data_IF_028905523687
#
_entry.id   IF_028905523687
#
_cell.length_a   1.000
_cell.length_b   1.000
_cell.length_c   1.000
_cell.angle_alpha   90.00
_cell.angle_beta   90.00
_cell.angle_gamma   90.00
#
_symmetry.space_group_name_H-M   'P 1'
#
loop_
_entity.id
_entity.type
_entity.pdbx_description
1 polymer ?
#
# COMPACT_ATOMS: atom_id res chain seq x y z
N UNK A 1 -4.43 -8.65 6.31
CA UNK A 1 -5.36 -8.15 7.08
C UNK A 1 -5.20 -6.65 6.24
N UNK A 2 -6.47 -5.87 5.97
CA UNK A 2 -6.10 -4.54 5.89
C UNK A 2 -5.65 -3.69 7.16
N UNK A 3 -4.73 -2.84 6.85
CA UNK A 3 -4.69 -1.73 8.21
C UNK A 3 -5.79 -1.06 8.25
N UNK A 4 -6.55 -1.80 9.30
CA UNK A 4 -7.59 -0.74 9.85
C UNK A 4 -8.03 -1.43 11.71
N UNK A 5 -8.22 -0.30 12.30
CA UNK A 5 -7.73 -0.18 13.71
C UNK A 5 -9.20 -1.05 14.03
N UNK A 6 -10.38 -0.96 13.65
CA UNK A 6 -11.31 -2.04 14.05
C UNK A 6 -10.96 -3.57 13.90
N UNK A 7 -10.59 -4.18 12.76
CA UNK A 7 -10.09 -5.31 12.45
C UNK A 7 -9.03 -5.36 13.80
N UNK A 8 -7.71 -4.73 14.07
CA UNK A 8 -6.84 -5.40 15.32
C UNK A 8 -7.35 -5.32 16.18
N UNK A 9 -8.54 -4.26 17.08
CA UNK A 9 -9.20 -4.64 18.04
C UNK A 9 -9.79 -5.84 18.15
N UNK A 10 -10.57 -6.32 17.08
CA UNK A 10 -11.45 -7.05 16.93
C UNK A 10 -10.66 -8.59 17.12
N UNK A 11 -9.49 -8.62 16.90
CA UNK A 11 -8.43 -9.79 16.41
C UNK A 11 -7.70 -10.04 17.98
N UNK A 12 -7.59 -8.48 18.39
CA UNK A 12 -6.85 -9.07 19.73
C UNK A 12 -8.21 -9.65 21.24
N UNK A 13 -9.10 -8.67 20.93
CA UNK A 13 -9.88 -9.07 22.14
C UNK A 13 -10.40 -10.83 21.72
N UNK A 14 -11.26 -11.40 20.08
CA UNK A 14 -11.66 -12.35 19.68
C UNK A 14 -10.28 -13.34 19.76
N UNK A 15 -9.22 -13.72 19.91
CA UNK A 15 -7.91 -14.09 18.78
C UNK A 15 -6.73 -13.75 19.93
N UNK A 16 -6.72 -14.21 21.10
CA UNK A 16 -5.70 -13.90 22.06
C UNK A 16 -4.10 -14.45 21.30
N UNK A 17 -4.23 -15.77 20.69
CA UNK A 17 -3.09 -16.24 20.11
C UNK A 17 -2.38 -15.95 18.59
N UNK A 18 -3.46 -15.15 18.19
CA UNK A 18 -3.38 -14.80 16.70
C UNK A 18 -2.34 -13.88 16.64
N UNK A 19 -1.72 -13.89 15.23
CA UNK A 19 -0.76 -13.03 14.73
C UNK A 19 -1.51 -11.95 13.79
N UNK A 20 -1.43 -10.62 13.94
CA UNK A 20 -1.96 -10.04 12.76
C UNK A 20 -0.89 -10.06 12.16
N UNK A 21 -1.03 -10.25 10.81
CA UNK A 21 -0.46 -9.86 9.26
C UNK A 21 -0.72 -9.15 7.94
N UNK A 22 -0.39 -7.64 8.15
CA UNK A 22 -0.89 -6.69 7.29
C UNK A 22 -0.08 -7.38 5.83
N UNK A 23 -0.86 -6.93 4.98
CA UNK A 23 -0.87 -7.08 3.81
C UNK A 23 0.25 -6.06 3.20
N UNK A 24 1.34 -5.85 2.66
CA UNK A 24 2.02 -4.83 2.56
C UNK A 24 1.74 -4.47 1.00
N UNK A 25 0.75 -4.51 0.16
CA UNK A 25 -0.07 -4.00 -1.06
C UNK A 25 -0.63 -2.92 -0.28
N UNK A 26 -1.75 -3.35 0.83
CA UNK A 26 -2.47 -1.95 1.37
C UNK A 26 -1.36 -1.02 1.90
N UNK A 27 -0.31 -1.43 2.68
CA UNK A 27 0.59 0.00 2.94
C UNK A 27 1.54 0.78 2.32
N UNK A 28 2.10 -0.10 1.13
CA UNK A 28 2.26 0.47 -0.26
C UNK A 28 0.94 2.01 -1.01
N UNK A 29 -0.11 0.89 -1.19
CA UNK A 29 -1.18 2.02 -1.45
C UNK A 29 -1.75 2.70 -0.88
N UNK A 30 -1.49 2.83 0.54
CA UNK A 30 -1.68 3.88 1.34
C UNK A 30 -0.83 4.72 1.86
N UNK A 31 0.57 4.59 1.24
CA UNK A 31 1.55 5.57 1.30
C UNK A 31 1.44 6.12 -0.37
N UNK A 32 1.04 5.46 -0.90
CA UNK A 32 0.42 6.48 -2.96
C UNK A 32 -0.48 7.32 -2.45
N UNK A 33 -1.27 7.39 -1.92
CA UNK A 33 -2.47 7.84 -1.36
C UNK A 33 -2.24 9.39 -0.54
N UNK A 34 -1.64 8.58 0.27
CA UNK A 34 -1.36 9.66 1.78
C UNK A 34 -0.45 10.36 2.00
N UNK A 35 0.61 9.84 1.12
CA UNK A 35 2.28 10.78 0.66
C UNK A 35 2.26 11.69 -0.63
N UNK A 36 2.84 10.14 -2.01
CA UNK A 36 3.01 10.42 -2.87
C UNK A 36 1.61 11.85 -3.46
N UNK A 37 0.75 11.23 -3.63
CA UNK A 37 -0.53 12.35 -3.94
C UNK A 37 -0.59 13.32 -3.23
N UNK A 38 -0.27 13.41 -2.25
CA UNK A 38 -0.26 15.14 -1.36
C UNK A 38 0.87 15.66 -1.51
N UNK A 39 1.95 14.89 -1.61
CA UNK A 39 3.36 15.98 -2.06
C UNK A 39 3.29 16.56 -3.25
N UNK A 40 2.70 15.88 -4.50
CA UNK A 40 2.25 16.03 -5.72
C UNK A 40 1.31 17.22 -5.83
N UNK A 41 0.45 16.85 -5.48
CA UNK A 41 -0.70 18.15 -4.96
C UNK A 41 -0.28 19.34 -4.70
N UNK A 42 0.23 19.22 -3.09
CA UNK A 42 1.00 20.42 -2.46
C UNK A 42 2.33 21.13 -3.88
N UNK A 43 2.72 20.48 -4.41
CA UNK A 43 4.16 20.77 -5.34
C UNK A 43 3.21 21.50 -6.36
N UNK A 44 2.07 20.92 -7.03
CA UNK A 44 1.28 21.30 -8.15
C UNK A 44 0.42 22.81 -8.14
N UNK A 45 0.37 22.94 -6.41
CA UNK A 45 -0.30 23.97 -6.17
C UNK A 45 0.99 25.33 -5.69
N UNK A 46 2.20 25.18 -5.18
CA UNK A 46 3.13 26.12 -5.64
C UNK A 46 3.63 26.61 -6.78
N UNK A 47 3.62 25.84 -7.78
CA UNK A 47 3.45 26.05 -9.25
C UNK A 47 2.38 26.83 -9.71
N UNK A 48 1.36 27.29 -9.39
CA UNK A 48 0.63 28.25 -9.78
C UNK A 48 0.60 29.51 -10.60
N UNK A 49 2.14 30.00 -10.67
CA UNK A 49 2.45 31.03 -11.09
C UNK A 49 3.00 30.37 -12.85
N UNK A 50 3.42 28.96 -12.60
CA UNK A 50 4.13 28.22 -13.58
C UNK A 50 3.28 27.33 -14.35
N UNK A 51 1.70 27.71 -15.75
CA UNK A 51 1.28 26.68 -15.31
C UNK A 51 1.62 25.28 -16.21
N UNK A 52 2.93 25.33 -17.30
CA UNK A 52 3.35 24.52 -17.70
C UNK A 52 3.89 23.10 -16.87
N UNK A 53 4.54 23.83 -16.11
CA UNK A 53 5.60 23.06 -14.87
C UNK A 53 4.50 22.40 -13.77
N UNK A 54 3.40 22.77 -13.91
CA UNK A 54 2.06 22.54 -12.53
C UNK A 54 1.69 21.81 -13.68
N UNK A 55 1.56 21.51 -14.93
CA UNK A 55 0.60 20.73 -15.49
C UNK A 55 1.68 19.55 -15.66
N UNK A 56 2.55 19.33 -15.48
CA UNK A 56 4.00 18.20 -15.66
C UNK A 56 3.95 17.51 -14.04
N UNK A 57 3.95 18.38 -13.02
CA UNK A 57 3.51 17.56 -11.70
C UNK A 57 2.33 16.50 -11.65
N UNK A 58 1.18 17.63 -11.89
CA UNK A 58 0.15 16.75 -11.99
C UNK A 58 -0.52 15.61 -12.85
N UNK A 59 0.30 15.57 -14.17
CA UNK A 59 0.35 14.42 -15.08
C UNK A 59 1.00 13.29 -14.43
N UNK A 60 1.93 13.58 -13.13
CA UNK A 60 3.43 12.12 -12.94
C UNK A 60 2.93 11.74 -12.34
N UNK A 61 1.54 11.55 -11.42
CA UNK A 61 0.32 10.34 -10.68
C UNK A 61 1.23 8.75 -10.87
N UNK A 62 0.70 8.74 -12.06
CA UNK A 62 0.93 7.24 -12.74
C UNK A 62 2.59 6.58 -12.78
N UNK A 63 3.43 7.92 -13.44
CA UNK A 63 4.91 7.41 -13.02
C UNK A 63 5.29 7.42 -12.04
N UNK A 64 5.02 8.32 -10.88
CA UNK A 64 5.02 7.53 -9.22
C UNK A 64 4.80 6.32 -8.82
N UNK A 65 3.68 6.07 -9.33
CA UNK A 65 3.56 4.13 -8.76
C UNK A 65 4.05 3.31 -9.50
N UNK A 66 4.70 3.79 -10.53
CA UNK A 66 5.50 2.77 -11.20
C UNK A 66 6.83 1.80 -10.62
N UNK A 67 6.94 1.26 -11.06
CA UNK A 67 8.70 0.27 -10.37
C UNK A 67 9.27 1.22 -11.08
N UNK A 68 11.10 1.23 -10.58
CA UNK A 68 11.77 1.80 -11.57
C UNK A 68 12.42 0.82 -12.85
N UNK A 69 12.15 -0.83 -12.09
CA UNK A 69 12.57 -1.39 -13.66
C UNK A 69 11.06 -1.60 -14.84
N UNK A 70 10.20 -0.94 -14.48
CA UNK A 70 8.74 -0.66 -15.21
C UNK A 70 8.90 0.54 -15.58
N UNK A 71 9.96 1.15 -15.68
CA UNK A 71 9.89 2.76 -16.55
C UNK A 71 10.33 2.38 -18.02
N UNK A 72 9.65 3.52 -18.90
CA UNK A 72 10.15 3.23 -20.05
C UNK A 72 11.79 4.34 -20.08
N UNK A 73 12.19 4.44 -21.43
CA UNK A 73 13.50 5.08 -21.25
C UNK A 73 13.19 6.69 -21.51
N UNK A 74 11.45 7.22 -21.58
CA UNK A 74 10.89 8.30 -21.99
C UNK A 74 10.40 8.53 -20.46
N UNK A 75 9.93 7.52 -19.58
CA UNK A 75 9.41 8.20 -18.27
C UNK A 75 10.17 7.61 -17.23
N UNK A 76 11.71 7.57 -17.27
CA UNK A 76 12.99 7.65 -16.75
C UNK A 76 13.51 9.05 -16.89
N UNK A 77 13.48 9.54 -18.26
CA UNK A 77 14.00 11.24 -18.37
C UNK A 77 12.99 12.16 -17.29
N UNK A 78 11.56 11.72 -18.15
CA UNK A 78 10.57 12.39 -17.40
C UNK A 78 10.60 12.33 -15.75
N UNK A 79 11.16 11.09 -14.91
CA UNK A 79 11.19 11.02 -13.57
C UNK A 79 12.59 11.91 -13.24
N UNK A 80 13.53 12.06 -14.19
CA UNK A 80 14.81 13.10 -13.92
C UNK A 80 14.68 14.37 -13.76
N UNK A 81 14.03 14.80 -14.52
CA UNK A 81 13.36 16.12 -14.75
C UNK A 81 12.30 16.94 -13.54
N UNK A 82 11.65 15.44 -13.54
CA UNK A 82 10.75 15.78 -12.33
C UNK A 82 11.31 16.16 -10.69
N UNK A 83 12.54 15.35 -10.93
CA UNK A 83 13.47 14.97 -9.68
C UNK A 83 13.98 16.40 -9.09
N UNK A 84 14.92 16.91 -10.65
CA UNK A 84 14.85 18.60 -10.50
C UNK A 84 14.20 19.16 -9.97
N UNK A 85 13.17 19.48 -10.25
CA UNK A 85 11.92 20.50 -10.01
C UNK A 85 11.53 20.07 -8.91
N UNK A 86 11.46 19.22 -7.90
CA UNK A 86 11.05 19.08 -6.94
C UNK A 86 11.32 17.72 -5.84
N UNK A 87 12.71 18.03 -5.21
CA UNK A 87 13.10 16.82 -3.86
C UNK A 87 12.57 16.33 -3.40
N UNK A 88 11.64 16.90 -2.63
CA UNK A 88 10.23 16.09 -1.86
C UNK A 88 9.75 15.12 -2.04
N UNK A 89 9.47 14.87 -3.62
CA UNK A 89 8.59 14.14 -4.64
C UNK A 89 9.28 12.89 -4.69
N UNK A 90 10.75 13.63 -5.56
CA UNK A 90 11.66 12.28 -5.48
C UNK A 90 12.23 11.47 -4.11
N UNK A 91 12.28 12.03 -2.83
CA UNK A 91 12.43 11.34 -2.17
C UNK A 91 11.49 10.47 -1.07
N UNK A 92 10.05 10.77 -1.85
CA UNK A 92 9.16 10.28 -1.48
C UNK A 92 8.91 9.12 -2.19
N UNK A 93 9.17 9.02 -3.51
CA UNK A 93 9.72 8.03 -4.55
C UNK A 93 10.05 6.98 -4.26
N UNK A 94 11.62 7.46 -3.84
CA UNK A 94 12.42 6.25 -3.75
C UNK A 94 11.79 5.59 -2.34
N UNK A 95 11.44 6.56 -1.15
CA UNK A 95 10.87 5.38 0.26
C UNK A 95 10.05 4.75 -0.27
N UNK A 96 8.90 5.07 -1.43
CA UNK A 96 7.74 4.46 -1.37
C UNK A 96 8.77 2.84 -2.34
N UNK A 97 9.63 3.17 -2.73
CA UNK A 97 10.49 1.76 -3.52
C UNK A 97 11.28 0.99 -2.39
N UNK A 98 11.93 1.36 -1.99
CA UNK A 98 12.67 0.90 -0.49
C UNK A 98 11.31 0.14 0.29
N UNK A 99 10.42 0.81 0.55
CA UNK A 99 9.54 -0.44 1.55
C UNK A 99 8.84 -1.27 0.42
N UNK A 100 8.85 -1.71 -0.66
CA UNK A 100 8.43 -2.69 -1.56
C UNK A 100 9.76 -4.07 -1.53
N UNK A 101 11.00 -3.46 -1.07
CA UNK A 101 12.13 -4.36 -0.43
C UNK A 101 11.69 -4.99 0.41
N UNK A 102 10.43 -4.65 1.66
CA UNK A 102 10.50 -6.17 2.52
C UNK A 102 9.69 -7.02 1.99
N UNK A 103 9.09 -7.06 0.89
CA UNK A 103 8.61 -8.79 -0.17
C UNK A 103 10.32 -9.45 -0.47
N UNK A 104 11.04 -8.82 -0.36
CA UNK A 104 12.85 -9.94 -0.99
C UNK A 104 13.24 -10.35 0.31
N UNK A 105 13.04 -9.93 1.30
CA UNK A 105 13.85 -9.72 2.42
C UNK A 105 13.74 -11.03 3.14
N UNK A 106 14.69 -11.91 3.74
CA UNK A 106 14.91 -13.15 3.97
C UNK A 106 14.69 -13.52 5.16
N UNK A 107 14.93 -12.71 6.34
CA UNK A 107 14.49 -12.91 7.68
C UNK A 107 14.36 -11.62 8.36
N UNK A 108 13.52 -11.92 9.30
CA UNK A 108 12.51 -11.21 10.38
C UNK A 108 13.65 -9.83 10.99
N UNK A 109 15.36 -10.04 11.45
CA UNK A 109 15.92 -9.01 11.66
C UNK A 109 16.15 -7.97 10.19
N UNK A 110 16.26 -8.14 9.30
CA UNK A 110 16.45 -7.49 8.66
C UNK A 110 14.59 -6.50 7.97
N UNK A 111 13.58 -7.18 8.15
CA UNK A 111 12.45 -6.40 8.24
C UNK A 111 12.53 -5.54 9.00
N UNK A 112 13.13 -6.01 10.17
CA UNK A 112 13.23 -4.79 11.53
C UNK A 112 13.63 -3.83 11.00
N UNK A 113 15.46 -3.72 10.98
CA UNK A 113 16.00 -2.66 10.52
C UNK A 113 15.89 -2.31 9.37
N UNK A 114 15.20 -2.90 8.28
CA UNK A 114 14.53 -1.49 6.84
C UNK A 114 13.40 -1.04 7.72
N UNK A 115 12.50 -1.44 8.41
CA UNK A 115 11.28 -0.96 8.62
C UNK A 115 11.49 0.41 9.31
N UNK A 116 12.44 -0.08 11.08
CA UNK A 116 12.86 1.23 11.53
C UNK A 116 14.04 2.71 11.25
N UNK A 117 14.93 2.25 10.51
CA UNK A 117 15.65 2.85 9.78
C UNK A 117 14.50 3.58 8.93
N UNK A 118 13.59 3.06 8.14
CA UNK A 118 12.69 4.00 7.38
C UNK A 118 11.70 4.64 7.90
N UNK A 119 11.18 4.13 9.27
CA UNK A 119 10.82 5.16 10.26
C UNK A 119 10.82 6.04 10.37
N UNK A 120 12.71 6.24 11.17
CA UNK A 120 13.43 7.20 11.27
C UNK A 120 13.90 8.39 10.32
N UNK A 121 13.72 8.30 9.09
CA UNK A 121 13.82 9.19 8.42
C UNK A 121 12.71 9.76 7.14
N UNK A 122 11.34 8.99 7.44
CA UNK A 122 10.32 9.28 7.25
C UNK A 122 9.88 10.42 8.38
N UNK A 123 10.47 10.37 9.61
CA UNK A 123 9.68 10.99 10.60
C UNK A 123 10.60 12.49 10.83
N UNK A 124 11.81 12.35 10.36
CA UNK A 124 12.45 13.06 10.29
C UNK A 124 12.76 14.07 8.87
N UNK A 125 12.03 13.54 7.74
CA UNK A 125 12.18 14.28 6.32
C UNK A 125 11.86 15.57 6.04
N UNK A 126 10.99 15.83 7.17
CA UNK A 126 10.58 17.54 6.91
C UNK A 126 9.39 17.70 5.95
N UNK A 127 9.13 16.48 5.19
CA UNK A 127 7.93 16.53 4.92
C UNK A 127 6.74 15.93 4.94
N UNK A 128 6.02 16.89 5.78
CA UNK A 128 4.82 16.38 6.54
C UNK A 128 3.63 15.34 6.02
N UNK A 129 3.22 15.59 4.59
CA UNK A 129 2.73 13.72 4.67
C UNK A 129 3.34 12.73 4.90
N UNK A 130 4.88 12.49 4.79
CA UNK A 130 5.39 11.70 4.84
C UNK A 130 5.75 11.58 6.33
N UNK A 131 6.06 12.65 7.01
CA UNK A 131 6.06 12.80 8.60
C UNK A 131 4.90 12.32 9.19
N UNK A 132 3.97 12.33 8.91
CA UNK A 132 2.39 11.78 9.45
C UNK A 132 2.46 10.34 9.17
N UNK A 133 2.39 9.80 7.54
CA UNK A 133 2.85 8.06 7.69
C UNK A 133 3.68 7.54 8.27
N UNK A 134 4.70 7.94 8.70
CA UNK A 134 6.25 7.30 9.41
C UNK A 134 5.64 7.08 10.80
N UNK A 135 5.22 7.98 11.53
CA UNK A 135 4.15 8.43 12.71
C UNK A 135 3.43 7.17 12.72
N UNK A 136 2.22 7.13 12.10
CA UNK A 136 1.34 6.50 12.07
C UNK A 136 1.75 4.82 11.56
N UNK A 137 2.58 4.49 10.76
CA UNK A 137 3.19 3.28 10.38
C UNK A 137 4.10 2.65 11.99
N UNK A 138 4.18 3.47 12.86
CA UNK A 138 5.01 2.56 13.77
C UNK A 138 3.66 1.85 14.96
N UNK A 139 2.40 2.08 14.63
CA UNK A 139 1.49 0.93 15.43
C UNK A 139 1.26 -0.12 14.50
N UNK A 140 1.81 -0.27 13.19
CA UNK A 140 1.88 -1.27 12.87
C UNK A 140 2.62 -2.18 12.03
N UNK A 141 4.03 -1.57 13.01
CA UNK A 141 5.41 -2.50 12.69
C UNK A 141 5.06 -4.11 12.99
N UNK A 142 4.60 -4.53 14.47
CA UNK A 142 4.34 -5.97 14.13
C UNK A 142 4.14 -7.01 13.25
N UNK A 143 2.65 -6.01 12.74
CA UNK A 143 1.84 -6.98 11.62
C UNK A 143 2.49 -6.58 10.08
N UNK A 144 3.16 -5.76 10.18
CA UNK A 144 4.57 -5.45 9.11
C UNK A 144 5.74 -6.29 8.91
N UNK A 145 6.61 -6.66 10.13
CA UNK A 145 7.32 -7.35 10.17
C UNK A 145 6.96 -9.21 10.15
N UNK A 146 5.63 -9.34 10.34
CA UNK A 146 4.93 -10.31 10.36
C UNK A 146 4.89 -10.80 9.35
N UNK A 147 4.83 -10.07 7.98
CA UNK A 147 4.52 -10.38 7.02
C UNK A 147 5.43 -11.40 6.28
N UNK A 148 6.73 -10.43 6.41
CA UNK A 148 8.14 -11.24 5.93
C UNK A 148 8.26 -12.52 6.93
N UNK A 149 7.87 -12.89 7.99
CA UNK A 149 7.96 -14.23 8.87
C UNK A 149 7.07 -15.25 7.61
N UNK A 150 5.80 -14.60 7.37
CA UNK A 150 4.63 -15.84 7.17
C UNK A 150 4.76 -15.41 5.44
N UNK A 151 5.38 -14.86 4.89
CA UNK A 151 5.12 -14.67 3.35
C UNK A 151 3.56 -15.28 2.88
N UNK A 152 2.79 -14.44 3.37
CA UNK A 152 1.51 -14.83 3.36
C UNK A 152 0.71 -13.50 1.72
N UNK A 153 0.96 -14.59 0.98
CA UNK A 153 0.05 -13.56 -0.30
C UNK A 153 -1.28 -13.24 -0.34
N UNK A 154 -1.91 -12.07 -0.01
CA UNK A 154 -3.08 -11.62 0.26
C UNK A 154 -4.09 -11.80 -1.16
N UNK A 155 -3.14 -12.20 -2.54
CA UNK A 155 -3.91 -11.90 -3.50
C UNK A 155 -4.89 -13.55 -3.96
N UNK A 156 -4.64 -14.45 -3.18
CA UNK A 156 -6.00 -15.43 -3.11
C UNK A 156 -6.77 -15.75 -2.38
N UNK A 157 -7.18 -14.29 -1.28
CA UNK A 157 -7.99 -13.63 -0.90
C UNK A 157 -8.80 -12.57 -1.28
N UNK A 158 -8.01 -11.98 -2.16
CA UNK A 158 -8.83 -10.58 -3.20
C UNK A 158 -9.50 -11.71 -3.82
N UNK A 159 -8.85 -12.57 -4.77
CA UNK A 159 -9.57 -13.17 -5.86
C UNK A 159 -10.51 -14.33 -4.97
N UNK A 160 -10.66 -14.62 -3.99
CA UNK A 160 -11.99 -15.22 -3.81
C UNK A 160 -12.94 -14.34 -3.11
N UNK A 161 -12.86 -12.93 -2.46
CA UNK A 161 -13.35 -11.74 -2.06
C UNK A 161 -13.71 -11.20 -3.21
N UNK A 162 -13.27 -11.02 -4.10
CA UNK A 162 -13.66 -10.46 -6.01
C UNK A 162 -14.92 -11.70 -6.01
N UNK A 163 -14.26 -12.82 -6.20
CA UNK A 163 -15.64 -14.37 -6.86
C UNK A 163 -16.54 -13.51 -5.72
N UNK A 164 -16.67 -13.69 -4.64
CA UNK A 164 -17.57 -13.16 -4.04
C UNK A 164 -18.56 -12.18 -3.89
N UNK A 165 -17.97 -11.24 -4.41
CA UNK A 165 -18.93 -9.55 -4.91
C UNK A 165 -19.37 -10.09 -6.08
N UNK A 166 -18.74 -10.51 -6.96
CA UNK A 166 -18.99 -11.01 -8.72
C UNK A 166 -20.80 -11.53 -8.27
N UNK A 167 -20.72 -12.89 -7.20
CA UNK A 167 -21.99 -13.74 -6.95
C UNK A 167 -23.02 -12.73 -6.47
N UNK A 168 -22.66 -11.79 -5.49
CA UNK A 168 -23.43 -11.14 -5.08
C UNK A 168 -23.95 -9.73 -6.11
N UNK A 169 -23.26 -8.98 -6.82
CA UNK A 169 -23.09 -8.30 -7.80
C UNK A 169 -24.01 -8.82 -9.13
N UNK A 170 -24.19 -10.01 -9.54
CA UNK A 170 -24.92 -10.87 -10.35
C UNK A 170 -26.33 -11.46 -10.11
N UNK A 171 -26.51 -11.24 -8.87
CA UNK A 171 -27.74 -11.80 -8.16
C UNK A 171 -28.53 -10.65 -7.85
N UNK A 172 -27.97 -9.39 -8.19
CA UNK A 172 -28.82 -8.06 -7.37
C UNK A 172 -28.79 -8.15 -6.38
N UNK A 173 -27.71 -8.95 -5.69
CA UNK A 173 -28.29 -8.91 -4.08
C UNK A 173 -28.73 -10.15 -3.28
N UNK A 174 -28.64 -10.51 -2.35
CA UNK A 174 -29.41 -11.86 -1.98
C UNK A 174 -30.38 -11.61 -0.77
N UNK A 175 -31.55 -12.01 -0.77
CA UNK A 175 -32.43 -12.01 0.37
C UNK A 175 -32.64 -12.51 1.66
N UNK A 176 -32.06 -13.73 1.33
CA UNK A 176 -31.54 -15.08 2.25
C UNK A 176 -30.17 -15.17 2.06
N UNK A 177 -29.49 -15.00 3.37
CA UNK A 177 -27.97 -15.03 3.65
C UNK A 177 -27.74 -16.83 3.59
N UNK A 178 -28.94 -17.68 4.27
CA UNK A 178 -28.09 -18.79 4.28
C UNK A 178 -28.45 -19.20 2.63
N UNK A 179 -29.02 -18.79 1.68
CA UNK A 179 -28.83 -19.28 0.07
C UNK A 179 -27.59 -18.38 -0.37
N UNK A 180 -27.62 -17.41 0.08
CA UNK A 180 -26.04 -16.28 -0.64
C UNK A 180 -24.65 -17.58 -0.26
N UNK A 181 -24.67 -17.70 1.01
CA UNK A 181 -23.67 -18.63 1.41
C UNK A 181 -23.38 -20.29 0.70
N UNK A 182 -24.83 -20.66 0.60
CA UNK A 182 -24.77 -21.69 -0.44
C UNK A 182 -24.46 -21.69 -1.96
N UNK A 183 -24.66 -20.51 -2.16
CA UNK A 183 -24.18 -20.08 -3.43
C UNK A 183 -22.33 -19.89 -3.67
N UNK A 184 -22.19 -18.93 -2.18
CA UNK A 184 -20.47 -18.70 -1.98
C UNK A 184 -19.62 -20.27 -2.37
N UNK A 185 -20.62 -21.33 -0.90
CA UNK A 185 -20.01 -22.71 -0.75
C UNK A 185 -19.88 -23.07 -2.68
N UNK A 186 -20.87 -22.80 -2.65
CA UNK A 186 -20.97 -23.98 -4.75
C UNK A 186 -20.02 -23.19 -5.89
N UNK A 187 -19.42 -22.10 -5.22
CA UNK A 187 -18.29 -21.29 -6.16
C UNK A 187 -17.19 -22.05 -6.11
N UNK A 188 -16.77 -22.30 -4.64
CA UNK A 188 -15.30 -22.58 -4.54
C UNK A 188 -15.27 -24.08 -4.15
N UNK A 189 -14.93 -25.04 -5.09
CA UNK A 189 -15.03 -25.89 -5.25
C UNK A 189 -13.95 -26.64 -4.02
N UNK A 190 -14.03 -27.60 -3.17
CA UNK A 190 -12.93 -27.94 -2.42
C UNK A 190 -11.45 -28.51 -3.26
N UNK A 191 -10.60 -28.44 -3.14
CA UNK A 191 -9.55 -29.70 -3.40
C UNK A 191 -9.85 -31.13 -3.46
N UNK A 192 -9.92 -31.60 -4.32
CA UNK A 192 -10.27 -33.40 -3.85
C UNK A 192 -9.40 -33.58 -3.05
N UNK A 193 -9.95 -34.64 -1.55
CA UNK A 193 -8.84 -34.59 -0.80
C UNK A 193 -8.22 -35.92 -1.30
#
# INVERSE_FOLDING_TARGET
>A
MDQNSAFDLEVKENCPNGVVVYDLFHVLSNFGRKVIDRVRVDAANSLRHAPWLRKVVKSSRYLLYKRPENLSEKEHTKLAELSKLNTPLLKCYLMRDELRHLWSLGTRGQAIALVMDWIHRATHSRIKPLVDFGKNLRGYVQGIIAAADFKINASVLEGVNNKIKQIKRRAYGFRDDLYFFLKVKAAFHGLPR
#
